data_IF_658141286941
#
_entry.id   IF_658141286941
#
_cell.length_a   1.000
_cell.length_b   1.000
_cell.length_c   1.000
_cell.angle_alpha   90.00
_cell.angle_beta   90.00
_cell.angle_gamma   90.00
#
_symmetry.space_group_name_H-M   'P 1'
#
loop_
_entity.id
_entity.type
_entity.pdbx_description
1 polymer ?
#
# COMPACT_ATOMS: atom_id res chain seq x y z
N UNK A 1 -37.72 -17.27 -7.07
CA UNK A 1 -37.29 -15.13 -7.23
C UNK A 1 -35.79 -15.74 -7.14
N UNK A 2 -34.74 -15.65 -8.29
CA UNK A 2 -33.39 -15.24 -8.35
C UNK A 2 -33.26 -13.79 -7.92
N UNK A 3 -33.04 -14.03 -6.77
CA UNK A 3 -31.95 -12.36 -6.41
C UNK A 3 -30.67 -12.32 -7.44
N UNK A 4 -30.74 -11.57 -8.96
CA UNK A 4 -29.80 -11.27 -9.20
C UNK A 4 -28.70 -10.84 -8.26
N UNK A 5 -27.48 -11.77 -8.21
CA UNK A 5 -26.95 -11.30 -7.17
C UNK A 5 -26.28 -10.05 -8.14
N UNK A 6 -26.09 -8.80 -7.61
CA UNK A 6 -25.80 -7.68 -7.35
C UNK A 6 -24.16 -7.81 -8.22
N UNK A 7 -24.31 -7.67 -9.37
CA UNK A 7 -22.61 -7.76 -9.69
C UNK A 7 -22.25 -6.29 -8.98
N UNK A 8 -21.21 -6.01 -8.10
CA UNK A 8 -20.92 -5.09 -7.44
C UNK A 8 -19.43 -4.42 -8.57
N UNK A 9 -19.65 -3.28 -9.11
CA UNK A 9 -18.15 -2.52 -9.57
C UNK A 9 -17.46 -2.29 -8.18
N UNK A 10 -16.56 -2.98 -7.90
CA UNK A 10 -15.40 -2.79 -6.60
C UNK A 10 -14.77 -1.23 -6.46
N UNK A 11 -15.02 -0.87 -5.86
CA UNK A 11 -14.36 0.94 -5.56
C UNK A 11 -13.18 0.58 -4.93
N UNK A 12 -11.89 1.01 -5.20
CA UNK A 12 -10.58 1.14 -4.70
C UNK A 12 -10.77 2.10 -3.94
N UNK A 13 -10.66 1.74 -3.30
CA UNK A 13 -10.20 2.68 -1.63
C UNK A 13 -8.80 3.37 -0.97
N UNK A 14 -8.03 2.12 -1.51
CA UNK A 14 -6.45 2.64 -1.11
C UNK A 14 -5.59 1.95 -2.43
N UNK A 15 -4.32 2.91 -3.14
CA UNK A 15 -3.45 2.31 -4.21
C UNK A 15 -2.18 2.89 -3.49
N UNK A 16 -1.33 1.47 -3.06
CA UNK A 16 0.13 2.05 -3.34
C UNK A 16 0.75 1.86 -4.41
N UNK A 17 1.46 2.30 -5.43
CA UNK A 17 1.83 1.99 -6.23
C UNK A 17 3.38 2.79 -6.34
N UNK A 18 4.67 2.28 -7.04
CA UNK A 18 5.61 2.60 -7.85
C UNK A 18 5.10 3.33 -8.64
N UNK A 19 5.50 4.66 -9.17
CA UNK A 19 5.58 5.01 -10.28
C UNK A 19 6.86 5.47 -11.09
N UNK A 20 7.58 4.55 -11.94
CA UNK A 20 8.65 5.07 -12.72
C UNK A 20 8.30 5.55 -13.81
N UNK A 21 9.38 6.68 -14.28
CA UNK A 21 9.27 7.65 -15.57
C UNK A 21 10.66 7.30 -16.36
N UNK A 22 10.79 6.47 -17.45
CA UNK A 22 12.39 6.53 -18.50
C UNK A 22 11.83 8.14 -19.78
N UNK A 23 12.51 9.27 -19.16
CA UNK A 23 12.41 10.40 -20.20
C UNK A 23 13.53 10.25 -21.24
N UNK A 24 13.05 9.82 -22.37
CA UNK A 24 13.21 9.55 -23.52
C UNK A 24 14.31 10.57 -24.08
N UNK A 25 15.14 11.12 -23.40
CA UNK A 25 16.20 12.54 -23.87
C UNK A 25 17.54 12.55 -23.77
N UNK A 26 18.25 13.37 -24.07
CA UNK A 26 19.88 13.40 -24.24
C UNK A 26 20.39 12.86 -22.97
N UNK A 27 19.60 12.95 -21.85
CA UNK A 27 19.91 12.78 -20.59
C UNK A 27 19.30 11.90 -19.99
N UNK A 28 19.61 10.15 -20.14
CA UNK A 28 18.62 9.27 -19.79
C UNK A 28 17.84 9.75 -17.93
N UNK A 29 17.59 9.90 -17.55
CA UNK A 29 17.05 10.85 -16.56
C UNK A 29 15.55 9.95 -15.96
N UNK A 30 16.08 8.67 -15.94
CA UNK A 30 15.67 8.00 -14.43
C UNK A 30 14.76 8.77 -13.36
N UNK A 31 13.49 8.72 -13.12
CA UNK A 31 12.57 8.72 -12.09
C UNK A 31 11.96 8.16 -11.44
N UNK A 32 11.70 7.97 -10.44
CA UNK A 32 11.05 7.04 -9.52
C UNK A 32 10.96 7.79 -8.22
N UNK A 33 9.07 7.49 -8.03
CA UNK A 33 8.05 8.03 -7.06
C UNK A 33 6.83 6.60 -6.40
N UNK A 34 6.71 6.71 -5.32
CA UNK A 34 5.96 6.01 -5.19
C UNK A 34 4.89 6.88 -4.24
N UNK A 35 3.80 6.62 -4.66
CA UNK A 35 2.58 6.95 -4.62
C UNK A 35 1.78 6.41 -4.14
N UNK A 36 0.81 6.95 -2.72
CA UNK A 36 -0.15 6.17 -1.92
C UNK A 36 -1.61 7.11 -2.17
N UNK A 37 -2.74 6.43 -2.39
CA UNK A 37 -3.96 7.16 -2.84
C UNK A 37 -4.81 6.66 -1.48
N UNK A 38 -6.17 7.42 -0.72
CA UNK A 38 -6.81 6.90 0.45
C UNK A 38 -7.66 8.09 -0.63
N UNK A 39 -9.24 7.24 -1.28
CA UNK A 39 -9.97 7.58 -1.90
C UNK A 39 -10.96 8.42 -0.89
N UNK A 40 -12.06 9.42 -1.15
CA UNK A 40 -12.65 9.82 0.05
C UNK A 40 -12.51 10.61 1.37
N UNK A 41 -11.13 10.58 1.27
CA UNK A 41 -10.09 11.36 2.15
C UNK A 41 -9.95 12.89 1.63
N UNK A 42 -10.05 13.89 2.12
CA UNK A 42 -10.13 14.93 1.64
C UNK A 42 -8.64 15.51 1.67
N UNK A 43 -8.81 16.20 0.57
CA UNK A 43 -7.57 17.11 -0.63
C UNK A 43 -6.63 17.95 0.47
N UNK A 44 -5.58 18.04 0.38
CA UNK A 44 -4.71 19.04 1.24
C UNK A 44 -4.69 19.79 -0.26
N UNK A 45 -4.75 21.39 0.57
CA UNK A 45 -5.13 22.23 -0.18
C UNK A 45 -3.87 22.88 -0.80
N UNK A 46 -2.70 23.42 0.12
CA UNK A 46 -1.65 23.37 -0.02
C UNK A 46 -0.55 22.06 0.32
N UNK A 47 0.65 21.47 -1.36
CA UNK A 47 1.34 20.59 -0.98
C UNK A 47 2.04 20.73 0.64
N UNK A 48 2.31 19.95 1.31
CA UNK A 48 3.06 19.75 2.30
C UNK A 48 3.71 18.91 2.78
N UNK A 49 5.37 19.00 2.72
CA UNK A 49 5.97 17.75 3.14
C UNK A 49 6.30 17.24 4.51
N UNK A 50 5.88 15.98 5.46
CA UNK A 50 6.05 15.70 6.33
C UNK A 50 7.04 14.80 6.69
N UNK A 51 8.04 14.78 6.91
CA UNK A 51 9.40 14.60 7.78
C UNK A 51 9.39 13.39 8.65
N UNK A 52 9.77 12.22 8.66
CA UNK A 52 9.70 11.40 9.67
C UNK A 52 10.74 11.46 11.24
N UNK A 53 11.64 12.71 10.63
CA UNK A 53 12.65 13.06 11.96
C UNK A 53 12.93 14.13 11.30
N UNK A 54 13.95 15.07 12.31
CA UNK A 54 14.17 15.98 12.08
C UNK A 54 16.12 15.66 11.42
N UNK A 55 16.44 14.94 11.64
CA UNK A 55 17.49 14.17 11.64
C UNK A 55 17.75 13.88 9.40
N UNK A 56 15.97 13.01 8.64
CA UNK A 56 15.76 12.86 7.83
C UNK A 56 15.56 14.55 7.41
N UNK A 57 15.10 15.40 7.53
CA UNK A 57 14.63 16.75 7.30
C UNK A 57 15.99 17.15 6.64
N UNK A 58 17.07 17.03 7.78
CA UNK A 58 18.51 18.59 7.61
C UNK A 58 19.45 17.04 6.62
N UNK A 59 19.17 16.08 6.59
CA UNK A 59 19.63 15.10 4.96
C UNK A 59 19.16 15.84 4.16
N UNK A 60 18.24 16.12 3.66
CA UNK A 60 17.81 16.83 2.61
C UNK A 60 17.41 18.59 2.60
N UNK A 61 18.44 19.08 3.96
CA UNK A 61 18.11 20.49 3.75
C UNK A 61 16.86 21.46 3.75
N UNK A 62 15.79 20.80 4.51
CA UNK A 62 15.16 21.40 4.84
C UNK A 62 14.99 21.93 6.13
N UNK A 63 14.42 23.76 5.87
CA UNK A 63 14.32 24.43 7.37
C UNK A 63 13.15 24.16 7.34
N UNK A 64 12.57 24.68 9.08
CA UNK A 64 11.53 24.53 9.91
C UNK A 64 10.62 23.01 9.20
N UNK A 65 10.94 21.79 9.41
CA UNK A 65 10.23 20.51 9.08
C UNK A 65 8.94 20.39 9.74
N UNK A 66 7.79 20.24 9.04
CA UNK A 66 6.74 19.80 9.54
C UNK A 66 6.58 18.46 10.15
N UNK A 67 6.87 17.98 11.08
CA UNK A 67 6.98 16.35 11.80
C UNK A 67 5.75 15.59 12.22
N UNK A 68 5.43 14.47 12.05
CA UNK A 68 4.18 13.88 12.39
C UNK A 68 3.08 14.43 13.71
N UNK A 69 4.19 14.97 14.91
CA UNK A 69 3.00 15.41 15.96
C UNK A 69 2.39 16.78 15.22
N UNK A 70 2.90 17.66 14.39
CA UNK A 70 1.77 18.66 14.05
C UNK A 70 0.85 18.09 12.95
N UNK A 71 0.81 16.95 12.75
CA UNK A 71 -0.15 16.13 10.94
C UNK A 71 -1.47 16.56 11.73
N UNK A 72 -2.09 16.63 13.15
CA UNK A 72 -3.71 16.55 13.69
C UNK A 72 -3.92 17.93 12.86
N UNK A 73 -2.56 19.28 13.14
CA UNK A 73 -3.43 20.39 12.86
C UNK A 73 -3.07 21.22 11.40
N UNK A 74 -2.55 19.56 10.77
CA UNK A 74 -2.96 20.35 9.34
C UNK A 74 -3.74 19.94 8.34
N UNK A 75 -4.48 18.24 8.87
CA UNK A 75 -5.39 17.74 8.08
C UNK A 75 -6.76 17.42 8.64
N UNK A 76 -7.09 18.18 9.77
CA UNK A 76 -8.30 18.03 10.43
C UNK A 76 -9.00 16.52 10.79
N UNK A 77 -8.32 16.10 10.06
CA UNK A 77 -9.01 14.51 10.68
C UNK A 77 -7.62 13.56 11.28
N UNK A 78 -8.18 13.46 12.58
CA UNK A 78 -7.41 12.43 13.15
C UNK A 78 -6.90 11.17 12.88
N UNK A 79 -7.89 10.49 12.04
CA UNK A 79 -7.36 9.28 11.90
C UNK A 79 -6.83 9.26 10.98
N UNK A 80 -7.02 10.19 9.94
CA UNK A 80 -5.82 10.13 8.16
C UNK A 80 -4.30 10.40 9.22
N UNK A 81 -4.45 11.30 10.03
CA UNK A 81 -3.11 11.80 10.59
C UNK A 81 -2.76 10.67 11.15
N UNK A 82 -3.31 10.05 12.12
CA UNK A 82 -2.14 8.72 13.16
C UNK A 82 -2.06 7.80 11.86
N UNK A 83 -2.49 7.27 10.49
CA UNK A 83 -2.32 6.49 9.32
C UNK A 83 -1.23 7.21 8.80
N UNK A 84 -0.95 8.44 8.88
CA UNK A 84 0.47 9.05 7.88
C UNK A 84 1.60 8.82 9.20
N UNK A 85 1.38 9.13 10.60
CA UNK A 85 2.38 8.56 11.89
C UNK A 85 2.55 7.20 11.54
N UNK A 86 1.97 6.01 11.18
CA UNK A 86 2.40 4.96 11.08
C UNK A 86 2.84 4.70 9.74
N UNK A 87 2.45 5.33 8.86
CA UNK A 87 3.21 4.94 7.70
C UNK A 87 4.32 5.63 7.45
N UNK A 88 4.87 7.23 8.52
CA UNK A 88 6.45 7.39 8.47
C UNK A 88 6.84 6.92 9.25
N UNK A 89 6.67 5.80 10.32
CA UNK A 89 7.18 4.79 11.02
C UNK A 89 8.13 3.51 9.64
N UNK A 90 7.70 3.66 9.08
CA UNK A 90 8.31 2.55 7.66
C UNK A 90 9.41 2.65 7.45
N UNK A 91 10.52 1.97 7.87
CA UNK A 91 11.62 1.39 7.68
C UNK A 91 12.65 2.18 6.06
N UNK A 92 12.96 2.81 5.61
CA UNK A 92 13.47 3.34 4.84
C UNK A 92 12.72 4.49 3.77
N UNK A 93 11.46 5.20 4.65
CA UNK A 93 10.80 6.13 3.95
C UNK A 93 11.05 7.44 5.10
N UNK A 94 11.43 8.40 4.39
CA UNK A 94 12.41 9.59 5.04
C UNK A 94 11.08 11.16 5.25
N UNK A 95 10.03 10.74 4.21
CA UNK A 95 9.02 11.64 4.17
C UNK A 95 8.49 11.66 3.72
N UNK A 96 6.97 12.05 3.67
CA UNK A 96 5.74 11.85 2.99
C UNK A 96 5.68 13.22 2.29
N UNK A 97 4.62 13.56 0.97
CA UNK A 97 4.74 15.32 0.06
C UNK A 97 2.88 14.77 -0.03
N UNK A 98 1.97 15.36 0.38
CA UNK A 98 0.98 15.68 0.23
C UNK A 98 0.41 16.60 -0.68
N UNK A 99 -0.01 15.84 -1.80
CA UNK A 99 -0.45 16.87 -3.04
C UNK A 99 -1.76 16.31 -3.23
N UNK A 100 -2.61 17.50 -2.59
CA UNK A 100 -3.95 17.00 -3.43
C UNK A 100 -4.10 15.63 -2.75
N UNK A 101 -5.13 14.53 -3.14
CA UNK A 101 -5.17 13.49 -2.76
C UNK A 101 -4.16 12.14 -2.85
N UNK A 102 -3.06 12.81 -2.85
CA UNK A 102 -1.98 11.88 -3.13
C UNK A 102 -1.03 12.08 -1.93
N UNK A 103 -0.33 10.79 -1.44
CA UNK A 103 1.30 11.02 -0.52
C UNK A 103 1.73 10.22 -1.72
N UNK A 104 2.97 11.53 -1.63
CA UNK A 104 4.38 10.70 -2.56
C UNK A 104 5.47 11.02 -1.82
N UNK A 105 6.52 9.82 -2.23
CA UNK A 105 7.80 9.79 -1.99
C UNK A 105 8.90 9.48 -2.90
N UNK A 106 9.52 10.49 -3.34
CA UNK A 106 10.61 10.18 -4.42
C UNK A 106 11.50 9.04 -3.56
N UNK A 107 11.93 8.37 -4.51
CA UNK A 107 12.65 7.14 -4.41
C UNK A 107 13.51 6.85 -5.40
N UNK A 108 13.88 8.31 -6.32
CA UNK A 108 15.19 7.93 -7.71
C UNK A 108 16.26 7.57 -6.86
N UNK A 109 16.40 7.92 -6.30
CA UNK A 109 17.59 7.43 -5.50
C UNK A 109 18.01 6.21 -4.79
N UNK A 110 16.93 5.65 -4.16
CA UNK A 110 17.14 4.44 -4.04
C UNK A 110 17.34 3.52 -5.18
N UNK A 111 18.10 1.89 -4.78
CA UNK A 111 17.88 1.39 -6.21
C UNK A 111 16.63 0.37 -6.07
N UNK A 112 16.50 -0.25 -7.42
CA UNK A 112 15.05 -1.10 -7.76
C UNK A 112 14.60 -1.91 -6.87
N UNK A 113 16.09 -2.57 -6.26
CA UNK A 113 15.34 -3.45 -5.43
C UNK A 113 15.54 -2.92 -4.09
N UNK A 114 15.59 -1.74 -3.57
CA UNK A 114 15.56 -0.69 -2.37
C UNK A 114 13.74 -0.36 -2.41
N UNK A 115 13.72 0.26 -3.89
CA UNK A 115 12.20 1.00 -3.74
C UNK A 115 11.40 -0.58 -3.66
N UNK A 116 11.79 -1.57 -4.44
CA UNK A 116 10.62 -2.90 -3.92
C UNK A 116 10.22 -3.49 -2.70
N UNK A 117 11.24 -3.18 -1.49
CA UNK A 117 11.67 -3.45 -0.19
C UNK A 117 10.88 -2.50 0.07
N UNK A 118 10.62 -1.01 0.03
CA UNK A 118 10.10 -0.16 0.78
C UNK A 118 8.84 -0.49 0.17
N UNK A 119 8.20 -0.37 -0.89
CA UNK A 119 7.23 -0.66 -1.32
C UNK A 119 6.06 -1.55 -0.52
N UNK A 120 6.93 -2.73 -0.62
CA UNK A 120 6.46 -4.01 0.39
C UNK A 120 6.52 -3.91 1.70
N UNK A 121 7.07 -2.73 2.53
CA UNK A 121 7.55 -2.31 4.10
C UNK A 121 5.76 -1.69 3.64
N UNK A 122 5.56 -1.04 2.88
CA UNK A 122 4.55 -0.06 3.52
C UNK A 122 3.40 -0.73 3.09
N UNK A 123 3.01 -1.70 1.72
CA UNK A 123 2.11 -2.64 2.37
C UNK A 123 1.87 -3.25 3.62
N UNK A 124 2.83 -3.96 4.15
CA UNK A 124 2.48 -4.58 5.37
C UNK A 124 2.38 -3.48 7.01
N UNK A 125 2.90 -2.45 6.24
CA UNK A 125 2.10 -1.47 7.34
C UNK A 125 0.89 -1.09 6.99
N UNK A 126 0.54 -0.97 5.99
CA UNK A 126 -1.25 -0.90 5.91
C UNK A 126 -2.08 -1.75 6.45
N UNK A 127 -1.91 -3.01 6.12
CA UNK A 127 -2.55 -4.31 6.98
C UNK A 127 -2.35 -4.03 8.35
N UNK A 128 -1.05 -3.98 9.08
CA UNK A 128 -0.58 -3.45 10.11
C UNK A 128 -1.57 -2.80 10.96
N UNK A 129 -2.38 -1.67 10.43
CA UNK A 129 -3.17 -0.10 10.45
C UNK A 129 -4.31 -0.57 9.78
N UNK A 130 -4.79 -2.14 9.88
CA UNK A 130 -6.26 -2.30 9.15
C UNK A 130 -7.20 -1.72 10.30
N UNK A 131 -6.78 -1.79 11.29
CA UNK A 131 -8.23 -0.89 12.28
C UNK A 131 -8.10 0.35 12.00
N UNK A 132 -7.18 1.24 11.67
CA UNK A 132 -7.22 2.70 11.71
C UNK A 132 -8.00 3.20 10.38
N UNK A 133 -7.68 2.24 8.88
CA UNK A 133 -8.46 2.49 7.71
C UNK A 133 -9.73 1.95 7.88
N UNK A 134 -10.61 1.10 8.56
CA UNK A 134 -11.41 0.51 9.11
C UNK A 134 -12.33 1.76 9.74
N UNK A 135 -11.90 2.58 10.14
CA UNK A 135 -12.28 3.79 11.14
C UNK A 135 -12.05 4.75 10.00
N UNK A 136 -11.36 5.27 9.38
CA UNK A 136 -11.19 5.90 8.29
C UNK A 136 -12.28 5.64 6.85
N UNK A 137 -12.54 4.74 6.96
CA UNK A 137 -14.08 4.38 6.18
C UNK A 137 -15.50 4.38 6.90
N UNK A 138 -15.17 4.63 8.00
CA UNK A 138 -16.34 4.55 8.76
C UNK A 138 -17.16 3.01 9.11
N UNK A 139 -16.27 1.93 9.41
CA UNK A 139 -17.04 0.74 9.55
C UNK A 139 -16.14 0.16 10.95
N UNK A 140 -17.77 -0.22 11.13
CA UNK A 140 -17.70 -0.49 12.94
C UNK A 140 -17.11 -1.97 12.84
N UNK A 141 -16.60 -2.48 12.11
CA UNK A 141 -15.98 -4.12 11.80
C UNK A 141 -14.48 -3.88 11.03
N UNK A 142 -13.62 -4.62 11.39
CA UNK A 142 -12.86 -5.29 10.32
C UNK A 142 -13.38 -5.74 9.44
N UNK A 143 -12.88 -5.37 7.92
CA UNK A 143 -13.11 -6.38 6.94
C UNK A 143 -12.74 -7.18 6.32
N UNK A 144 -13.88 -8.62 5.90
CA UNK A 144 -13.33 -9.50 5.15
C UNK A 144 -12.71 -9.48 3.52
N UNK A 145 -11.51 -10.30 3.51
CA UNK A 145 -11.00 -10.31 2.44
C UNK A 145 -11.98 -11.37 1.76
N UNK A 146 -12.18 -11.12 -0.05
CA UNK A 146 -12.52 -12.11 -0.52
C UNK A 146 -12.22 -13.66 -0.83
N UNK A 147 -10.12 -13.62 -0.88
CA UNK A 147 -9.40 -14.52 -1.08
C UNK A 147 -9.07 -15.27 0.17
N UNK A 148 -10.00 -15.15 1.67
CA UNK A 148 -9.87 -16.08 2.82
C UNK A 148 -10.88 -17.17 2.49
N UNK A 149 -11.76 -17.53 1.35
CA UNK A 149 -12.75 -18.18 1.64
C UNK A 149 -13.01 -19.03 0.81
N UNK A 150 -13.24 -19.20 -0.74
CA UNK A 150 -13.65 -19.54 -1.34
C UNK A 150 -12.72 -20.29 -2.36
N UNK A 151 -11.27 -19.54 -3.41
CA UNK A 151 -10.96 -20.17 -4.53
C UNK A 151 -9.54 -21.19 -4.34
N UNK A 152 -8.95 -21.76 -4.62
CA UNK A 152 -8.04 -22.48 -5.02
C UNK A 152 -7.77 -21.89 -6.45
N UNK A 153 -7.77 -21.50 -7.27
CA UNK A 153 -6.95 -21.00 -8.50
C UNK A 153 -7.70 -19.80 -9.35
N UNK A 154 -8.01 -18.79 -8.38
CA UNK A 154 -8.07 -17.73 -9.26
C UNK A 154 -7.29 -16.59 -8.56
N UNK A 155 -6.16 -16.58 -9.31
CA UNK A 155 -4.56 -15.75 -8.97
C UNK A 155 -5.08 -14.30 -8.40
N UNK A 156 -4.08 -14.48 -6.98
CA UNK A 156 -4.21 -13.21 -6.40
C UNK A 156 -3.35 -14.34 -5.04
N UNK A 157 -1.67 -14.61 -5.13
CA UNK A 157 -1.31 -14.38 -3.84
C UNK A 157 -2.36 -14.20 -2.47
N UNK A 158 -2.52 -15.04 -2.42
CA UNK A 158 -3.48 -15.05 -1.14
C UNK A 158 -2.61 -15.57 -0.14
N UNK A 159 -1.52 -15.16 1.06
CA UNK A 159 -1.39 -16.26 2.07
C UNK A 159 -2.57 -16.27 3.73
N UNK A 160 -2.62 -17.40 3.76
CA UNK A 160 -3.10 -17.03 5.82
C UNK A 160 -2.67 -16.16 6.39
N UNK A 161 -3.33 -15.33 6.86
CA UNK A 161 -3.25 -13.90 7.95
C UNK A 161 -2.93 -14.33 9.26
N UNK A 162 -3.12 -15.74 9.50
CA UNK A 162 -2.51 -16.53 10.64
C UNK A 162 -4.00 -16.16 11.53
N UNK A 163 -4.06 -17.14 12.74
CA UNK A 163 -5.32 -17.18 14.19
C UNK A 163 -5.72 -15.67 14.44
N UNK A 164 -5.39 -14.48 13.67
CA UNK A 164 -5.60 -13.27 14.65
C UNK A 164 -5.95 -12.28 13.15
N UNK A 165 -6.09 -13.22 11.91
CA UNK A 165 -6.01 -12.55 10.74
C UNK A 165 -6.73 -11.34 10.30
N UNK A 166 -5.94 -10.22 10.24
CA UNK A 166 -6.63 -8.40 9.74
C UNK A 166 -7.58 -8.61 9.16
N UNK A 167 -8.11 -9.68 8.15
CA UNK A 167 -9.06 -9.62 6.87
C UNK A 167 -8.11 -9.00 5.59
N UNK A 168 -6.71 -8.72 6.04
CA UNK A 168 -6.01 -8.63 4.80
C UNK A 168 -5.58 -9.25 4.11
N UNK A 169 -4.75 -9.47 3.19
CA UNK A 169 -3.88 -10.60 2.35
C UNK A 169 -2.28 -9.53 1.92
N UNK A 170 -1.76 -10.80 2.79
CA UNK A 170 0.14 -10.57 1.96
C UNK A 170 0.47 -10.83 0.99
N UNK A 171 1.16 -9.95 -0.03
CA UNK A 171 1.62 -10.80 -0.93
C UNK A 171 2.71 -11.51 -0.93
N UNK A 172 2.87 -13.07 -1.38
CA UNK A 172 2.97 -13.97 -0.35
C UNK A 172 5.31 -13.40 -0.38
N UNK A 173 5.02 -13.54 0.74
CA UNK A 173 6.77 -14.09 1.70
C UNK A 173 7.68 -15.25 0.96
N UNK A 174 8.33 -14.59 0.15
CA UNK A 174 9.50 -15.52 -0.32
C UNK A 174 9.73 -16.25 0.30
N UNK A 175 10.06 -17.94 -0.01
CA UNK A 175 9.73 -19.26 0.92
C UNK A 175 11.63 -19.08 1.44
N UNK A 176 12.19 -17.92 1.21
CA UNK A 176 13.75 -18.00 1.67
C UNK A 176 13.55 -17.20 3.43
N UNK A 177 12.45 -16.45 3.33
CA UNK A 177 12.44 -15.49 4.53
C UNK A 177 12.15 -16.63 5.41
N UNK A 178 11.46 -17.59 5.87
CA UNK A 178 11.43 -18.68 7.10
C UNK A 178 12.54 -19.58 7.31
N UNK A 179 13.64 -19.85 6.94
CA UNK A 179 14.93 -20.06 7.28
C UNK A 179 15.82 -18.99 8.09
N UNK A 180 15.80 -19.09 9.44
CA UNK A 180 16.42 -18.29 10.53
C UNK A 180 18.18 -18.73 10.57
N UNK A 181 18.38 -19.14 9.40
CA UNK A 181 19.86 -19.38 8.99
C UNK A 181 20.50 -19.09 7.62
N UNK A 182 19.82 -18.38 7.33
CA UNK A 182 20.40 -18.17 5.54
C UNK A 182 21.09 -16.60 5.49
N UNK A 183 22.08 -17.04 5.32
CA UNK A 183 22.80 -15.41 5.71
C UNK A 183 22.26 -14.79 4.14
N UNK A 184 22.61 -13.22 4.30
CA UNK A 184 21.85 -12.16 3.16
C UNK A 184 22.54 -11.76 2.60
N UNK A 185 23.13 -12.87 1.65
CA UNK A 185 23.82 -13.02 0.02
C UNK A 185 22.91 -14.07 -0.82
N UNK A 186 21.65 -13.42 -1.47
CA UNK A 186 21.07 -14.50 -2.68
C UNK A 186 20.36 -13.15 -3.13
N UNK A 187 20.38 -13.01 -4.41
CA UNK A 187 19.91 -12.12 -4.98
C UNK A 187 18.25 -12.26 -5.08
N UNK A 188 17.76 -11.37 -4.43
CA UNK A 188 15.75 -11.99 -5.18
C UNK A 188 15.99 -11.77 -6.97
N UNK A 189 14.66 -13.20 -6.80
CA UNK A 189 14.41 -13.24 -8.34
C UNK A 189 13.44 -12.45 -8.56
N UNK A 190 14.20 -11.59 -9.37
CA UNK A 190 13.66 -10.61 -10.53
C UNK A 190 12.39 -10.92 -10.59
N UNK A 191 11.66 -11.75 -10.19
CA UNK A 191 10.06 -12.14 -10.90
C UNK A 191 9.06 -11.64 -9.61
N UNK A 192 9.70 -11.14 -8.68
CA UNK A 192 9.05 -10.90 -7.58
C UNK A 192 9.18 -9.40 -6.94
N UNK A 193 9.67 -8.65 -7.78
CA UNK A 193 9.03 -7.19 -7.87
C UNK A 193 7.80 -6.36 -8.06
N UNK A 194 7.03 -6.32 -6.50
CA UNK A 194 5.76 -5.50 -5.98
C UNK A 194 6.21 -4.18 -7.06
N UNK A 195 5.09 -3.93 -7.70
CA UNK A 195 4.65 -2.44 -8.76
C UNK A 195 3.58 -1.76 -7.81
N UNK A 196 2.76 -2.79 -7.59
CA UNK A 196 1.47 -1.70 -6.80
C UNK A 196 0.55 -2.62 -5.97
N UNK A 197 -0.01 -2.17 -4.94
CA UNK A 197 -0.72 -3.07 -4.18
C UNK A 197 -2.57 -1.81 -3.98
N UNK A 198 -3.51 -2.52 -4.69
CA UNK A 198 -4.70 -1.65 -4.66
C UNK A 198 -5.63 -2.53 -3.65
N UNK A 199 -6.53 -1.71 -2.58
CA UNK A 199 -7.78 -2.41 -1.89
C UNK A 199 -8.86 -1.89 -2.50
N UNK A 200 -9.63 -3.20 -3.00
CA UNK A 200 -11.35 -2.57 -3.65
C UNK A 200 -12.10 -3.05 -2.42
N UNK A 201 -13.14 -2.10 -2.01
CA UNK A 201 -14.28 -2.48 -1.83
C UNK A 201 -15.29 -3.34 -2.40
N UNK A 202 -15.98 -4.19 -1.87
CA UNK A 202 -16.86 -4.88 -2.95
C UNK A 202 -18.52 -5.17 -2.41
N UNK A 203 -18.38 -4.67 -1.71
CA UNK A 203 -19.94 -4.91 -0.88
C UNK A 203 -19.77 -5.48 0.55
N UNK A 204 -20.97 -5.61 0.78
CA UNK A 204 -21.26 -6.10 2.55
C UNK A 204 -21.70 -7.57 2.58
N UNK A 205 -21.14 -8.57 3.68
CA UNK A 205 -22.00 -9.58 3.54
C UNK A 205 -22.39 -9.35 5.54
N UNK A 206 -23.80 -10.24 5.45
CA UNK A 206 -24.39 -10.43 6.69
C UNK A 206 -23.16 -11.50 7.43
N UNK A 207 -22.98 -10.91 8.77
CA UNK A 207 -22.65 -12.29 9.53
C UNK A 207 -23.69 -12.98 9.93
N UNK A 208 -22.66 -14.05 10.48
CA UNK A 208 -23.74 -15.69 11.19
C UNK A 208 -23.96 -15.17 12.66
N UNK A 209 -23.17 -14.37 12.99
CA UNK A 209 -23.07 -14.27 14.70
C UNK A 209 -24.09 -13.05 15.29
N UNK A 210 -24.50 -11.92 14.75
CA UNK A 210 -24.99 -11.31 15.29
C UNK A 210 -25.73 -10.38 13.89
N UNK A 211 -26.21 -9.47 13.92
CA UNK A 211 -27.11 -8.70 12.96
C UNK A 211 -26.68 -7.73 12.34
N UNK A 212 -25.05 -7.86 11.98
CA UNK A 212 -23.70 -7.03 11.61
C UNK A 212 -23.28 -7.29 10.35
N UNK A 213 -23.33 -5.95 9.84
CA UNK A 213 -22.63 -6.07 7.98
C UNK A 213 -21.45 -5.62 8.75
N UNK A 214 -20.14 -6.62 7.25
CA UNK A 214 -19.23 -6.80 7.46
C UNK A 214 -19.06 -6.54 6.01
N UNK A 215 -17.94 -5.44 6.22
CA UNK A 215 -17.62 -4.81 4.61
C UNK A 215 -16.55 -5.86 3.91
N UNK A 216 -16.60 -5.91 3.02
CA UNK A 216 -15.53 -7.03 1.52
C UNK A 216 -14.82 -6.57 1.17
N UNK A 217 -13.78 -6.82 1.21
CA UNK A 217 -12.60 -6.25 0.41
C UNK A 217 -12.23 -7.06 -0.79
N UNK A 218 -11.38 -6.95 -1.67
CA UNK A 218 -10.63 -7.43 -2.74
C UNK A 218 -9.31 -6.85 -2.74
N UNK A 219 -8.02 -7.52 -2.13
CA UNK A 219 -6.66 -7.04 -2.01
C UNK A 219 -5.98 -7.50 -3.53
N UNK A 220 -5.55 -6.66 -4.41
CA UNK A 220 -4.53 -7.20 -5.76
C UNK A 220 -3.27 -6.75 -5.82
N UNK A 221 -2.06 -7.35 -5.43
CA UNK A 221 -0.76 -7.06 -5.73
C UNK A 221 -0.70 -7.46 -7.31
N UNK A 222 0.07 -6.21 -7.80
CA UNK A 222 0.79 -6.33 -9.15
C UNK A 222 2.10 -6.31 -9.53
N UNK A 223 2.89 -7.09 -10.28
CA UNK A 223 4.04 -7.91 -10.45
C UNK A 223 4.79 -6.81 -11.31
N UNK A 224 5.53 -6.63 -11.26
CA UNK A 224 6.45 -6.66 -12.48
C UNK A 224 6.29 -7.47 -13.89
N UNK A 225 6.76 -8.38 -13.53
CA UNK A 225 6.93 -9.04 -14.59
C UNK A 225 5.76 -9.74 -15.41
N UNK A 226 4.43 -9.38 -14.52
CA UNK A 226 2.61 -9.66 -15.19
C UNK A 226 2.51 -8.28 -16.11
N UNK A 227 3.13 -6.91 -15.34
CA UNK A 227 3.22 -5.80 -16.18
C UNK A 227 4.20 -5.58 -17.61
N UNK A 228 4.87 -6.47 -17.23
CA UNK A 228 6.12 -6.25 -18.41
C UNK A 228 5.59 -7.73 -19.60
N UNK A 229 5.04 -8.73 -19.02
CA UNK A 229 4.44 -9.85 -19.80
C UNK A 229 3.23 -9.09 -20.72
N UNK A 230 2.52 -8.81 -19.85
CA UNK A 230 1.15 -7.95 -20.66
C UNK A 230 0.98 -6.73 -21.84
N UNK A 231 2.55 -6.09 -21.16
CA UNK A 231 2.89 -5.35 -22.18
C UNK A 231 3.55 -5.47 -23.25
N UNK A 232 4.15 -6.61 -23.47
CA UNK A 232 5.10 -7.58 -23.77
C UNK A 232 6.48 -6.68 -24.48
N UNK A 233 7.09 -6.37 -22.75
CA UNK A 233 8.48 -5.37 -22.97
C UNK A 233 9.14 -6.78 -22.48
N UNK A 234 8.88 -8.04 -22.50
CA UNK A 234 9.83 -9.09 -21.93
C UNK A 234 9.12 -10.62 -23.34
N UNK A 235 9.76 -11.23 -24.26
CA UNK A 235 9.61 -12.28 -24.87
C UNK A 235 9.20 -13.20 -23.97
N UNK A 236 7.95 -14.33 -24.06
CA UNK A 236 7.72 -15.47 -23.55
C UNK A 236 8.56 -16.58 -24.12
#
# INVERSE_FOLDING_TARGET
>A
MIFLKRLVVPEVLATVALQESDNEGMHDDYSAGIVVEFRGVEKVKEPVIVWQSEEAAKKHGAVDPVLPDRLGEVLGNEVYAEILKELLKTYGLEYLKMEGGELKFDCTMLSPYEQNILLRRLVANLERISHLMAELFGWNRLPACVGRRVWEGLDCDLVDGGERGTGWVYPPRPSWYIDKRLKYNMEEPRFLSLVSYSIAHIGYAHSCEDDGEIPVLRCVATYREEVSRALSLIDV
#
